data_IF_616579609207
#
_entry.id   IF_616579609207
#
_cell.length_a   1.000
_cell.length_b   1.000
_cell.length_c   1.000
_cell.angle_alpha   90.00
_cell.angle_beta   90.00
_cell.angle_gamma   90.00
#
_symmetry.space_group_name_H-M   'P 1'
#
loop_
_entity.id
_entity.type
_entity.pdbx_description
1 polymer ?
#
# COMPACT_ATOMS: atom_id res chain seq x y z
N UNK A 1 10.25 36.29 0.50
CA UNK A 1 10.47 34.98 0.03
C UNK A 1 11.44 34.58 0.64
N UNK A 2 10.45 33.37 1.70
CA UNK A 2 10.68 32.34 2.57
C UNK A 2 11.52 31.43 1.98
N UNK A 3 12.60 31.05 2.07
CA UNK A 3 13.38 29.61 1.45
C UNK A 3 13.26 28.66 2.32
N UNK A 4 12.51 27.54 2.60
CA UNK A 4 12.46 26.34 3.30
C UNK A 4 14.17 25.31 2.84
N UNK A 5 14.50 25.14 3.72
CA UNK A 5 16.01 24.34 3.69
C UNK A 5 15.02 23.03 4.78
N UNK A 6 15.07 22.08 2.85
CA UNK A 6 14.70 20.70 3.56
C UNK A 6 15.53 19.59 2.72
N UNK A 7 16.12 18.11 3.51
CA UNK A 7 16.85 17.53 2.75
C UNK A 7 16.18 16.35 1.72
N UNK A 8 14.66 16.57 1.98
CA UNK A 8 13.63 16.50 0.78
C UNK A 8 13.02 16.35 0.82
N UNK A 9 11.86 16.56 -0.42
CA UNK A 9 10.59 16.83 -0.63
C UNK A 9 9.90 16.18 -1.49
N UNK A 10 8.53 15.44 -0.25
CA UNK A 10 7.86 14.31 -1.20
C UNK A 10 6.59 15.32 -1.55
N UNK A 11 6.32 14.52 -2.31
CA UNK A 11 4.89 15.41 -3.46
C UNK A 11 3.96 14.45 -3.58
N UNK A 12 2.67 14.73 -2.84
CA UNK A 12 1.54 13.75 -2.79
C UNK A 12 1.52 13.67 -1.13
N UNK A 13 0.42 14.00 -0.59
CA UNK A 13 -0.11 13.36 0.49
C UNK A 13 -0.87 12.74 0.95
N UNK A 14 -0.86 11.44 0.18
CA UNK A 14 -1.73 10.00 -0.01
C UNK A 14 -0.99 9.16 1.23
N UNK A 15 -1.59 7.39 0.69
CA UNK A 15 -0.31 6.99 1.61
C UNK A 15 0.87 6.38 1.20
N UNK A 16 1.19 6.13 0.29
CA UNK A 16 2.60 6.45 -0.42
C UNK A 16 3.49 7.52 0.44
N UNK A 17 3.14 8.64 0.11
CA UNK A 17 4.10 9.75 0.34
C UNK A 17 4.14 10.41 1.92
N UNK A 18 2.96 10.01 2.46
CA UNK A 18 2.80 9.96 3.77
C UNK A 18 3.99 8.49 4.38
N UNK A 19 3.67 7.86 4.39
CA UNK A 19 4.62 6.69 4.90
C UNK A 19 6.22 6.43 4.17
N UNK A 20 6.32 7.32 3.26
CA UNK A 20 7.51 8.06 2.87
C UNK A 20 8.18 8.94 3.72
N UNK A 21 7.56 9.60 3.44
CA UNK A 21 7.95 11.27 5.09
C UNK A 21 8.01 10.52 6.30
N UNK A 22 7.48 9.56 6.67
CA UNK A 22 7.48 9.22 7.94
C UNK A 22 8.78 8.62 7.62
N UNK A 23 9.34 7.64 7.01
CA UNK A 23 10.72 6.71 6.81
C UNK A 23 11.30 7.74 6.74
N UNK A 24 11.38 8.97 6.02
CA UNK A 24 12.83 10.30 5.81
C UNK A 24 12.63 10.90 7.50
N UNK A 25 11.57 10.81 8.31
CA UNK A 25 11.74 11.48 9.26
C UNK A 25 12.31 10.98 10.54
N UNK A 26 11.80 9.57 10.71
CA UNK A 26 12.95 8.49 11.15
C UNK A 26 14.26 8.31 11.09
N UNK A 27 14.53 8.22 9.63
CA UNK A 27 16.09 8.40 9.42
C UNK A 27 16.54 9.72 9.29
N UNK A 28 15.90 10.88 10.32
CA UNK A 28 16.57 11.82 10.71
C UNK A 28 16.99 13.36 9.83
N UNK A 29 16.02 12.90 8.65
CA UNK A 29 15.93 13.78 7.47
C UNK A 29 14.75 14.96 7.99
N UNK A 30 15.04 16.54 7.30
CA UNK A 30 14.21 17.51 7.19
C UNK A 30 13.08 17.22 5.79
N UNK A 31 11.95 17.02 6.15
CA UNK A 31 11.07 16.72 5.10
C UNK A 31 10.22 17.75 5.14
N UNK A 32 9.64 17.96 3.84
CA UNK A 32 9.09 18.94 3.04
C UNK A 32 7.44 18.28 2.29
N UNK A 33 6.74 17.71 2.75
CA UNK A 33 5.47 17.11 2.60
C UNK A 33 4.65 18.32 1.59
N UNK A 34 4.51 17.76 0.43
CA UNK A 34 3.52 18.78 -0.99
C UNK A 34 2.60 18.37 -1.02
N UNK A 35 1.59 19.11 -1.45
CA UNK A 35 0.11 18.46 -1.55
C UNK A 35 -0.54 19.42 -1.95
N UNK A 36 -1.36 19.14 -3.06
CA UNK A 36 -2.27 19.53 -3.98
C UNK A 36 -3.92 20.48 -3.57
N UNK A 37 -4.06 19.62 -2.41
CA UNK A 37 -5.06 19.47 -1.93
C UNK A 37 -5.14 20.79 -0.13
N UNK A 38 -6.14 20.68 0.25
CA UNK A 38 -6.41 21.72 1.49
C UNK A 38 -5.88 20.41 2.61
N UNK A 39 -5.59 21.08 3.84
CA UNK A 39 -5.05 20.52 4.82
C UNK A 39 -6.11 19.77 5.42
N UNK A 40 -7.56 19.75 5.23
CA UNK A 40 -8.85 18.95 5.80
C UNK A 40 -8.61 17.35 4.96
N UNK A 41 -8.15 17.72 3.46
CA UNK A 41 -8.08 16.87 2.39
C UNK A 41 -6.79 15.90 2.59
N UNK A 42 -6.08 15.83 3.22
CA UNK A 42 -4.64 15.68 3.49
C UNK A 42 -4.83 13.97 3.63
N UNK A 43 -4.52 12.80 2.60
CA UNK A 43 -5.15 11.32 2.78
C UNK A 43 -4.84 11.20 1.24
N UNK A 44 -5.29 11.78 0.22
CA UNK A 44 -5.63 11.37 -1.01
C UNK A 44 -6.95 10.42 -1.13
N UNK A 45 -6.78 9.58 -2.28
CA UNK A 45 -7.69 8.47 -2.39
C UNK A 45 -8.08 7.37 -1.10
N UNK A 46 -7.35 7.47 -0.24
CA UNK A 46 -7.14 6.27 1.40
C UNK A 46 -8.93 7.44 2.22
N UNK A 47 -9.18 8.59 1.75
CA UNK A 47 -10.30 9.25 2.67
C UNK A 47 -11.37 8.94 2.11
N UNK A 48 -11.42 8.34 0.88
CA UNK A 48 -12.63 8.02 -0.08
C UNK A 48 -12.03 6.32 0.15
N UNK A 49 -11.85 5.59 0.68
CA UNK A 49 -12.04 4.01 1.02
C UNK A 49 -12.55 3.77 1.47
N UNK A 50 -12.77 2.49 1.51
CA UNK A 50 -13.65 0.95 2.44
C UNK A 50 -12.67 1.19 3.79
N UNK A 51 -11.22 1.15 3.36
CA UNK A 51 -10.32 0.92 4.78
C UNK A 51 -9.93 -0.57 4.97
N UNK A 52 -10.66 -1.61 4.03
CA UNK A 52 -10.80 -2.63 3.77
C UNK A 52 -9.20 -3.56 3.63
N UNK A 53 -8.42 -4.03 4.45
CA UNK A 53 -6.82 -4.76 3.80
C UNK A 53 -8.08 -6.50 3.69
N UNK A 54 -6.93 -7.02 1.85
CA UNK A 54 -7.34 -8.45 1.94
C UNK A 54 -5.89 -8.70 2.25
N UNK A 55 -6.00 -9.90 3.34
CA UNK A 55 -4.35 -10.25 3.99
C UNK A 55 -5.04 -11.85 4.10
N UNK A 56 -3.68 -12.83 4.03
CA UNK A 56 -4.16 -13.95 3.49
C UNK A 56 -3.51 -14.99 4.72
N UNK A 57 -4.21 -15.80 5.34
CA UNK A 57 -3.41 -16.85 5.95
C UNK A 57 -3.14 -16.19 7.69
N UNK A 58 -4.14 -15.47 7.66
CA UNK A 58 -3.85 -14.52 9.26
C UNK A 58 -3.89 -15.80 10.57
N UNK A 59 -3.78 -15.57 11.59
CA UNK A 59 -3.80 -16.49 12.66
C UNK A 59 -5.40 -15.88 13.30
N UNK A 60 -6.01 -14.84 12.84
CA UNK A 60 -7.74 -14.37 13.12
C UNK A 60 -8.34 -15.25 12.51
N UNK A 61 -7.94 -15.24 10.61
CA UNK A 61 -9.16 -16.64 9.94
C UNK A 61 -8.35 -17.71 10.50
N UNK A 62 -7.50 -18.08 10.93
CA UNK A 62 -6.65 -19.34 11.49
C UNK A 62 -8.18 -19.80 12.55
N UNK A 63 -8.18 -18.85 13.65
CA UNK A 63 -8.69 -18.93 15.14
C UNK A 63 -10.87 -18.68 14.68
N UNK A 64 -11.43 -17.75 13.56
CA UNK A 64 -12.39 -18.65 12.93
C UNK A 64 -12.43 -19.65 12.32
N UNK A 65 -11.53 -20.18 11.49
CA UNK A 65 -11.90 -21.25 11.22
C UNK A 65 -11.95 -21.24 9.33
N UNK A 66 -11.58 -19.92 9.21
CA UNK A 66 -11.53 -19.86 7.50
C UNK A 66 -10.24 -20.24 6.87
N UNK A 67 -10.44 -21.14 6.42
CA UNK A 67 -8.99 -21.96 5.56
C UNK A 67 -8.48 -20.51 4.68
N UNK A 68 -7.76 -20.23 4.52
CA UNK A 68 -7.31 -19.44 3.50
C UNK A 68 -5.07 -19.84 3.48
N UNK A 69 -4.96 -19.61 2.56
CA UNK A 69 -3.66 -20.07 2.32
C UNK A 69 -3.09 -19.38 1.07
N UNK A 70 -1.64 -18.92 0.93
CA UNK A 70 -1.23 -18.07 -0.32
C UNK A 70 -1.48 -19.18 -1.28
N UNK A 71 -1.31 -20.57 -1.43
CA UNK A 71 -1.64 -21.12 -2.64
C UNK A 71 -2.92 -20.51 -3.04
N UNK A 72 -3.99 -21.10 -2.05
CA UNK A 72 -5.34 -20.61 -2.57
C UNK A 72 -5.44 -19.40 -2.83
N UNK A 73 -5.26 -18.48 -2.25
CA UNK A 73 -5.56 -17.15 -2.53
C UNK A 73 -4.80 -16.39 -3.67
N UNK A 74 -3.48 -17.68 -3.84
CA UNK A 74 -2.94 -17.03 -5.75
C UNK A 74 -3.96 -17.19 -6.54
N UNK A 75 -4.21 -18.80 -6.35
CA UNK A 75 -5.44 -19.73 -7.34
C UNK A 75 -6.39 -18.75 -7.29
N UNK A 76 -7.47 -18.04 -6.22
CA UNK A 76 -8.56 -17.18 -6.83
C UNK A 76 -8.40 -16.23 -7.49
N UNK A 77 -7.32 -15.68 -6.97
CA UNK A 77 -6.80 -14.32 -7.83
C UNK A 77 -6.43 -14.49 -9.06
N UNK A 78 -5.46 -15.49 -9.49
CA UNK A 78 -5.62 -15.88 -10.95
C UNK A 78 -6.46 -16.00 -11.65
N UNK A 79 -7.86 -16.62 -11.07
CA UNK A 79 -8.98 -17.10 -11.84
C UNK A 79 -9.95 -16.12 -11.72
N UNK A 80 -10.31 -15.13 -10.61
CA UNK A 80 -11.37 -14.06 -10.40
C UNK A 80 -10.69 -13.08 -11.48
N UNK A 81 -9.01 -12.69 -11.49
CA UNK A 81 -8.33 -11.57 -12.37
C UNK A 81 -8.74 -11.76 -13.80
N UNK A 82 -8.71 -13.03 -14.27
CA UNK A 82 -8.62 -13.72 -15.42
C UNK A 82 -7.38 -13.26 -16.03
N UNK A 83 -6.07 -13.29 -15.08
CA UNK A 83 -4.97 -13.20 -15.96
C UNK A 83 -4.68 -14.21 -16.74
N UNK A 84 -3.92 -13.92 -18.00
CA UNK A 84 -2.75 -14.88 -18.26
C UNK A 84 -1.82 -14.93 -18.07
N UNK A 85 -1.40 -16.60 -18.23
CA UNK A 85 -0.27 -16.60 -18.16
C UNK A 85 1.13 -16.38 -18.60
N UNK A 86 1.00 -15.75 -19.57
CA UNK A 86 2.07 -14.45 -20.10
C UNK A 86 2.10 -12.88 -19.15
N UNK A 87 0.78 -12.94 -18.67
CA UNK A 87 0.98 -11.95 -17.96
C UNK A 87 2.47 -11.46 -16.76
N UNK A 88 3.20 -11.27 -17.21
CA UNK A 88 4.49 -11.68 -16.11
C UNK A 88 4.59 -10.57 -15.00
N UNK A 89 4.49 -9.23 -15.22
CA UNK A 89 4.01 -8.22 -14.21
C UNK A 89 2.79 -8.71 -13.23
N UNK A 90 1.60 -8.66 -13.62
CA UNK A 90 0.09 -8.88 -12.65
C UNK A 90 0.32 -10.22 -11.82
N UNK A 91 1.42 -11.16 -12.59
CA UNK A 91 1.60 -12.64 -11.81
C UNK A 91 2.10 -12.53 -10.90
N UNK A 92 3.57 -11.74 -10.84
CA UNK A 92 4.78 -11.68 -9.95
C UNK A 92 4.18 -10.82 -9.02
N UNK A 93 3.76 -9.95 -9.32
CA UNK A 93 2.78 -8.82 -7.94
C UNK A 93 2.18 -9.67 -7.35
N UNK A 94 1.10 -10.83 -8.12
CA UNK A 94 -0.43 -11.59 -7.17
C UNK A 94 0.63 -12.68 -6.49
N UNK A 95 2.11 -13.26 -6.78
CA UNK A 95 2.78 -13.99 -5.89
C UNK A 95 3.14 -13.18 -4.85
N UNK A 96 4.01 -12.04 -4.86
CA UNK A 96 4.49 -11.30 -4.01
C UNK A 96 3.72 -10.93 -2.97
N UNK A 97 2.74 -10.47 -3.14
CA UNK A 97 1.36 -9.73 -2.35
C UNK A 97 0.64 -11.14 -1.45
N UNK A 98 0.51 -12.11 -2.12
CA UNK A 98 -0.48 -13.38 -1.07
C UNK A 98 0.96 -13.97 -0.39
N UNK A 99 2.15 -13.85 -0.46
CA UNK A 99 3.18 -14.67 0.51
C UNK A 99 3.84 -13.30 1.77
N UNK A 100 3.65 -12.29 1.25
CA UNK A 100 4.05 -11.16 2.18
C UNK A 100 2.51 -10.12 2.84
N UNK A 101 1.81 -10.45 2.68
CA UNK A 101 0.66 -9.97 3.44
C UNK A 101 -0.06 -10.69 4.53
#
# INVERSE_FOLDING_TARGET
MIALQTDAVVVGGGLAGIVTALELLRAGQRVALIDRDTPERLGGLALWAFGGMALVGTPLQEAMGIPDTPEQALHDWLQFGELDPQDEWPLQWARYYVEHS
#
